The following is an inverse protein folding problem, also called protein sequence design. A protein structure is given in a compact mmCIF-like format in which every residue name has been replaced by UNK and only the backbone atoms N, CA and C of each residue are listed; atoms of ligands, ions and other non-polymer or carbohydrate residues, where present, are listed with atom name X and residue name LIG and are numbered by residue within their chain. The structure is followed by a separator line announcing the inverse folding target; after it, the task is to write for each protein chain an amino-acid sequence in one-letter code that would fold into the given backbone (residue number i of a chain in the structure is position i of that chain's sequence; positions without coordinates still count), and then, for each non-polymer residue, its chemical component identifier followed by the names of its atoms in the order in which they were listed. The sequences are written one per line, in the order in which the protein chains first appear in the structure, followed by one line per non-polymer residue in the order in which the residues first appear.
data_IF_105197960678
#
_entry.id   IF_105197960678
#
_cell.length_a   1.000
_cell.length_b   1.000
_cell.length_c   1.000
_cell.angle_alpha   90.00
_cell.angle_beta   90.00
_cell.angle_gamma   90.00
#
_symmetry.space_group_name_H-M   'P 1'
#
loop_
_entity.id
_entity.type
_entity.pdbx_description
1 polymer ?
#
# COMPACT_ATOMS: atom_id res chain seq x y z
N UNK A 1 -17.22 24.36 -6.92
CA UNK A 1 -17.25 23.57 -5.49
C UNK A 1 -16.27 22.29 -5.88
N UNK A 2 -14.93 21.71 -6.41
CA UNK A 2 -14.06 20.92 -6.84
C UNK A 2 -13.27 20.98 -5.26
N UNK A 3 -13.61 20.00 -4.33
CA UNK A 3 -12.35 19.77 -3.41
C UNK A 3 -11.98 18.49 -3.52
N UNK A 4 -11.14 18.36 -4.46
CA UNK A 4 -10.34 17.42 -5.24
C UNK A 4 -9.48 16.49 -4.36
N UNK A 5 -10.15 15.83 -3.19
CA UNK A 5 -10.37 14.81 -2.34
C UNK A 5 -9.67 13.81 -3.11
N UNK A 6 -7.85 13.98 -3.15
CA UNK A 6 -7.26 12.83 -3.34
C UNK A 6 -7.38 12.19 -1.80
N UNK A 7 -7.97 11.19 -1.47
CA UNK A 7 -8.31 10.46 -0.37
C UNK A 7 -7.23 9.67 -0.64
N UNK A 8 -6.06 10.05 0.47
CA UNK A 8 -4.84 9.30 0.70
C UNK A 8 -5.16 8.53 1.41
N UNK A 9 -5.47 7.49 0.87
CA UNK A 9 -6.01 6.10 1.91
C UNK A 9 -4.72 5.54 2.39
N UNK A 10 -4.81 5.94 4.19
CA UNK A 10 -3.45 5.36 4.72
C UNK A 10 -3.78 4.13 4.38
N UNK A 11 -2.99 3.29 4.63
CA UNK A 11 -3.14 1.71 4.36
C UNK A 11 -2.46 1.12 5.92
N UNK A 12 -1.63 1.29 6.01
CA UNK A 12 -0.50 1.65 7.11
C UNK A 12 0.03 2.84 7.70
N UNK A 13 -1.09 2.91 9.02
CA UNK A 13 -0.54 3.74 10.21
C UNK A 13 0.52 3.87 10.83
N UNK A 14 1.19 2.52 10.85
CA UNK A 14 2.66 2.38 11.09
C UNK A 14 3.74 2.82 10.89
N UNK A 15 3.65 2.64 9.39
CA UNK A 15 4.66 3.37 8.42
C UNK A 15 4.05 4.27 7.93
N UNK A 16 2.71 5.13 7.46
CA UNK A 16 2.83 5.81 7.18
C UNK A 16 2.24 5.62 5.62
N UNK A 17 2.01 4.15 5.30
CA UNK A 17 2.30 4.03 3.62
C UNK A 17 0.53 3.95 3.40
N UNK A 18 0.43 4.50 2.31
CA UNK A 18 -0.94 5.30 1.14
C UNK A 18 -1.51 4.47 0.41
N UNK A 19 -2.61 3.71 -0.01
CA UNK A 19 -2.75 3.46 -1.13
C UNK A 19 -2.12 3.79 -2.26
N UNK A 20 -2.07 5.00 -2.78
CA UNK A 20 -1.02 5.31 -4.11
C UNK A 20 0.18 4.93 -3.96
N UNK A 21 0.92 4.82 -2.56
CA UNK A 21 2.30 4.13 -2.57
C UNK A 21 2.57 2.85 -3.06
N UNK A 22 1.19 1.76 -3.08
CA UNK A 22 1.28 0.49 -3.01
C UNK A 22 1.03 0.22 -4.29
N UNK A 23 0.03 0.94 -4.80
CA UNK A 23 -0.20 1.20 -6.37
C UNK A 23 1.23 1.41 -7.19
N UNK A 24 1.68 2.58 -7.05
CA UNK A 24 3.05 3.31 -7.45
C UNK A 24 4.15 1.99 -7.52
N UNK A 25 3.78 1.63 -6.17
CA UNK A 25 5.01 0.18 -6.12
C UNK A 25 4.88 -1.07 -7.21
N UNK A 26 3.57 -1.57 -7.18
CA UNK A 26 2.78 -2.59 -8.46
C UNK A 26 3.03 -2.31 -9.18
N UNK A 27 2.91 -0.97 -9.98
CA UNK A 27 3.61 -0.43 -10.96
C UNK A 27 4.82 -0.67 -11.64
N UNK A 28 5.78 -0.38 -10.67
CA UNK A 28 6.85 -0.32 -10.54
C UNK A 28 7.71 -1.91 -10.54
N UNK A 29 6.79 -2.83 -10.67
CA UNK A 29 6.82 -4.16 -11.00
C UNK A 29 6.58 -5.03 -9.03
N UNK A 30 6.30 -4.53 -8.62
CA UNK A 30 6.00 -4.97 -6.59
C UNK A 30 5.04 -5.83 -7.12
N UNK A 31 5.42 -7.03 -7.45
CA UNK A 31 4.13 -8.40 -7.39
C UNK A 31 4.15 -9.26 -5.96
N UNK A 32 4.56 -8.34 -4.97
CA UNK A 32 4.35 -9.46 -3.80
C UNK A 32 4.52 -8.54 -2.18
N UNK A 33 4.10 -8.72 -1.24
CA UNK A 33 3.76 -7.95 0.11
C UNK A 33 5.14 -8.12 0.33
N UNK A 34 5.96 -9.00 -0.09
CA UNK A 34 7.60 -8.86 0.91
C UNK A 34 8.16 -7.78 0.51
N UNK A 35 8.16 -7.95 -1.49
CA UNK A 35 8.94 -6.34 -1.65
C UNK A 35 7.97 -5.08 -1.20
N UNK A 36 6.82 -5.26 -1.13
CA UNK A 36 6.56 -3.72 -1.24
C UNK A 36 6.56 -3.30 0.45
N UNK A 37 6.35 -4.32 1.33
CA UNK A 37 6.97 -4.34 2.97
C UNK A 37 8.11 -4.04 3.20
N UNK A 38 9.74 -4.42 1.94
CA UNK A 38 10.59 -3.62 2.29
C UNK A 38 11.20 -2.47 1.77
N UNK A 39 10.06 -2.02 0.57
CA UNK A 39 10.06 -0.68 -0.12
C UNK A 39 9.68 0.65 0.96
N UNK A 40 8.37 0.47 1.40
CA UNK A 40 7.30 1.13 2.43
C UNK A 40 7.39 1.05 3.91
N UNK A 41 8.25 -0.20 4.46
CA UNK A 41 8.14 -0.91 6.15
C UNK A 41 6.67 -0.58 6.05
N UNK A 42 5.59 -1.08 5.72
CA UNK A 42 4.29 -1.59 5.68
C UNK A 42 4.58 -2.91 6.13
N UNK A 43 3.63 -3.80 6.94
CA UNK A 43 4.01 -5.31 7.17
C UNK A 43 4.88 -5.27 8.28
N UNK A 44 5.95 -4.45 8.09
CA UNK A 44 7.10 -4.90 9.40
C UNK A 44 6.96 -4.89 10.96
N UNK A 45 6.28 -3.73 11.11
CA UNK A 45 5.51 -3.28 12.12
C UNK A 45 4.83 -4.30 12.87
N UNK A 46 3.45 -4.08 12.75
CA UNK A 46 2.23 -4.67 13.56
C UNK A 46 1.62 -5.64 12.47
N UNK A 47 1.72 -5.72 11.19
CA UNK A 47 1.29 -6.89 10.43
C UNK A 47 0.20 -6.60 9.93
N UNK A 48 -1.09 -5.43 10.56
CA UNK A 48 -1.92 -5.48 10.25
C UNK A 48 -3.03 -4.32 8.78
N UNK A 49 -1.90 -4.79 8.21
CA UNK A 49 -2.02 -4.05 6.61
C UNK A 49 -1.60 -4.76 5.61
N UNK A 50 -1.35 -6.09 5.81
CA UNK A 50 -1.05 -7.60 5.31
C UNK A 50 -1.99 -7.63 4.41
N UNK A 51 -2.97 -8.16 5.20
CA UNK A 51 -4.32 -8.65 4.08
C UNK A 51 -4.41 -7.24 2.97
N UNK A 52 -4.71 -6.23 3.62
CA UNK A 52 -5.32 -4.65 2.68
C UNK A 52 -4.54 -4.60 1.30
N UNK A 53 -2.41 -5.04 1.86
CA UNK A 53 -2.09 -4.61 0.55
C UNK A 53 -1.76 -6.02 -0.63
N UNK A 54 -2.22 -7.31 0.20
CA UNK A 54 -2.67 -8.43 -0.37
C UNK A 54 -3.53 -8.40 -1.44
N UNK A 55 -4.56 -8.01 -1.29
CA UNK A 55 -6.06 -7.69 -1.72
C UNK A 55 -5.64 -6.75 -2.52
N UNK A 56 -4.96 -5.46 -2.64
CA UNK A 56 -4.59 -4.46 -3.43
C UNK A 56 -4.24 -5.54 -4.51
N UNK A 57 -2.66 -6.38 -4.43
CA UNK A 57 -2.21 -7.00 -4.97
C UNK A 57 -2.81 -8.22 -6.38
N UNK A 58 -3.77 -8.45 -5.60
CA UNK A 58 -4.67 -9.51 -5.83
C UNK A 58 -5.81 -8.66 -7.06
N UNK A 59 -6.07 -7.67 -6.86
CA UNK A 59 -6.95 -6.27 -7.78
C UNK A 59 -6.33 -6.00 -8.66
N UNK A 60 -4.87 -5.74 -8.81
CA UNK A 60 -4.22 -5.07 -9.86
C UNK A 60 -3.27 -6.17 -10.55
N UNK A 61 -3.49 -7.25 -10.23
CA UNK A 61 -2.81 -8.32 -10.70
C UNK A 61 -3.14 -9.63 -11.94
#
# INVERSE_FOLDING_TARGET
MPDNQQQKEVICDCSGTTKEKIKELIDNGYDSVDKISRATGAVSGCGSCDILILELLDELI
#
